data_IF_103239081343
#
_entry.id   IF_103239081343
#
_cell.length_a   1.000
_cell.length_b   1.000
_cell.length_c   1.000
_cell.angle_alpha   90.00
_cell.angle_beta   90.00
_cell.angle_gamma   90.00
#
_symmetry.space_group_name_H-M   'P 1'
#
loop_
_entity.id
_entity.type
_entity.pdbx_description
1 polymer ?
#
# COMPACT_ATOMS: atom_id res chain seq x y z
N UNK A 1 31.07 20.01 -41.43
CA UNK A 1 30.40 18.54 -41.96
C UNK A 1 29.20 18.02 -41.03
N UNK A 2 28.03 18.27 -41.11
CA UNK A 2 26.72 17.96 -40.25
C UNK A 2 26.57 16.58 -40.51
N UNK A 3 26.29 15.74 -39.39
CA UNK A 3 25.93 14.35 -39.69
C UNK A 3 24.49 14.63 -39.73
N UNK A 4 23.38 13.98 -40.67
CA UNK A 4 22.36 13.77 -40.54
C UNK A 4 21.79 12.76 -39.39
N UNK A 5 21.41 13.57 -38.33
CA UNK A 5 20.72 13.15 -36.90
C UNK A 5 19.27 12.11 -37.79
N UNK A 6 19.16 11.08 -38.30
CA UNK A 6 18.01 10.12 -38.78
C UNK A 6 17.35 10.42 -37.49
N UNK A 7 16.45 11.16 -36.88
CA UNK A 7 15.44 11.23 -36.44
C UNK A 7 14.46 10.63 -37.12
N UNK A 8 14.33 9.10 -36.53
CA UNK A 8 13.10 8.06 -36.66
C UNK A 8 12.11 8.69 -36.23
N UNK A 9 11.32 9.75 -36.67
CA UNK A 9 10.09 10.16 -35.98
C UNK A 9 9.28 8.82 -35.98
N UNK A 10 9.09 8.39 -34.41
CA UNK A 10 8.32 7.47 -33.88
C UNK A 10 7.00 8.28 -33.29
N UNK A 11 6.64 9.37 -34.34
CA UNK A 11 5.35 10.01 -33.89
C UNK A 11 4.32 9.39 -33.82
N UNK A 12 3.71 8.43 -33.34
CA UNK A 12 2.21 7.63 -32.83
C UNK A 12 1.51 8.30 -33.91
N UNK A 13 0.80 7.11 -34.86
CA UNK A 13 -0.27 8.14 -35.51
C UNK A 13 -1.83 8.82 -34.91
N UNK A 14 -1.72 8.32 -32.99
CA UNK A 14 -2.91 8.84 -32.48
C UNK A 14 -2.30 10.05 -31.73
N UNK A 15 -2.65 11.48 -31.94
CA UNK A 15 -2.27 12.46 -31.27
C UNK A 15 -2.39 12.60 -29.89
N UNK A 16 -1.10 13.52 -29.62
CA UNK A 16 -1.31 13.93 -28.55
C UNK A 16 -2.28 14.45 -27.81
N UNK A 17 -2.30 13.30 -26.13
CA UNK A 17 -3.15 13.91 -25.17
C UNK A 17 -2.74 14.13 -24.14
N UNK A 18 -3.10 15.30 -23.64
CA UNK A 18 -2.45 15.52 -22.51
C UNK A 18 -1.07 15.67 -22.09
N UNK A 19 -0.27 16.00 -23.08
CA UNK A 19 1.43 16.05 -23.08
C UNK A 19 1.83 14.42 -23.33
N UNK A 20 0.89 13.13 -23.16
CA UNK A 20 1.69 12.10 -23.57
C UNK A 20 1.23 11.38 -24.89
N UNK A 21 1.64 10.53 -25.70
CA UNK A 21 1.35 9.72 -26.60
C UNK A 21 0.23 9.16 -26.67
N UNK A 22 -0.89 9.25 -27.84
CA UNK A 22 -2.69 8.51 -27.16
C UNK A 22 -2.33 6.83 -26.89
N UNK A 23 -1.11 6.58 -27.34
CA UNK A 23 -0.97 4.61 -27.28
C UNK A 23 -0.61 4.45 -25.71
N UNK A 24 -0.03 5.32 -25.03
CA UNK A 24 0.91 5.32 -23.68
C UNK A 24 -0.40 5.66 -22.52
N UNK A 25 -1.54 6.79 -23.04
CA UNK A 25 -2.55 6.71 -22.40
C UNK A 25 -3.41 5.68 -22.49
N UNK A 26 -3.52 5.18 -23.73
CA UNK A 26 -4.36 3.84 -23.15
C UNK A 26 -3.72 3.13 -22.44
N UNK A 27 -2.63 3.09 -22.64
CA UNK A 27 -1.49 1.85 -21.87
C UNK A 27 -2.32 1.80 -19.97
N UNK A 28 -1.81 3.30 -19.97
CA UNK A 28 -2.23 3.81 -18.59
C UNK A 28 -3.33 3.43 -17.96
N UNK A 29 -4.59 3.88 -18.95
CA UNK A 29 -5.63 3.97 -18.56
C UNK A 29 -6.30 1.93 -18.49
N UNK A 30 -5.78 1.62 -19.23
CA UNK A 30 -6.02 -0.10 -19.22
C UNK A 30 -5.63 -0.53 -18.34
N UNK A 31 -4.32 -0.55 -17.97
CA UNK A 31 -3.70 -0.24 -16.60
C UNK A 31 -4.10 -0.20 -15.09
N UNK A 32 -4.90 1.13 -14.96
CA UNK A 32 -5.41 1.48 -14.19
C UNK A 32 -6.41 1.18 -13.96
N UNK A 33 -7.49 0.62 -14.84
CA UNK A 33 -8.30 -0.57 -14.90
C UNK A 33 -8.39 -1.55 -14.27
N UNK A 34 -7.56 -2.12 -15.08
CA UNK A 34 -7.40 -3.55 -14.34
C UNK A 34 -6.91 -3.81 -13.37
N UNK A 35 -6.03 -2.91 -12.89
CA UNK A 35 -5.27 -3.26 -11.51
C UNK A 35 -6.49 -2.73 -10.19
N UNK A 36 -7.53 -1.95 -11.17
CA UNK A 36 -8.21 -1.39 -9.92
C UNK A 36 -9.10 -3.11 -9.76
N UNK A 37 -9.50 -3.96 -10.78
CA UNK A 37 -10.27 -5.10 -11.24
C UNK A 37 -9.91 -5.99 -10.52
N UNK A 38 -8.39 -6.02 -10.75
CA UNK A 38 -7.51 -7.04 -9.67
C UNK A 38 -7.47 -6.78 -8.32
N UNK A 39 -7.47 -5.83 -7.63
CA UNK A 39 -7.38 -5.64 -6.43
C UNK A 39 -9.03 -5.58 -5.37
N UNK A 40 -9.76 -5.15 -6.49
CA UNK A 40 -11.00 -5.85 -5.48
C UNK A 40 -11.70 -7.07 -5.77
N UNK A 41 -11.52 -7.80 -6.73
CA UNK A 41 -11.13 -9.62 -6.76
C UNK A 41 -10.40 -10.01 -5.53
N UNK A 42 -9.11 -9.92 -5.41
CA UNK A 42 -8.14 -10.05 -4.56
C UNK A 42 -8.57 -9.66 -3.01
N UNK A 43 -9.30 -8.53 -2.63
CA UNK A 43 -9.83 -8.17 -1.29
C UNK A 43 -10.96 -9.15 -0.92
N UNK A 44 -11.74 -9.36 -2.32
CA UNK A 44 -13.33 -10.08 -1.98
C UNK A 44 -12.75 -11.56 -1.15
N UNK A 45 -11.77 -12.13 -1.92
CA UNK A 45 -11.10 -13.30 -1.78
C UNK A 45 -10.32 -13.39 -0.59
N UNK A 46 -9.66 -12.51 -0.03
CA UNK A 46 -8.79 -12.33 1.27
C UNK A 46 -9.99 -12.13 2.27
N UNK A 47 -11.15 -11.45 2.52
CA UNK A 47 -12.35 -11.24 3.02
C UNK A 47 -12.92 -12.47 3.62
N UNK A 48 -13.29 -13.21 2.28
CA UNK A 48 -13.62 -14.64 2.98
C UNK A 48 -12.42 -15.58 2.95
N UNK A 49 -11.30 -15.44 3.02
CA UNK A 49 -10.62 -16.15 3.85
C UNK A 49 -10.06 -15.70 5.17
N UNK A 50 -10.61 -14.80 5.16
CA UNK A 50 -10.17 -14.13 6.96
C UNK A 50 -11.66 -14.41 7.91
N UNK A 51 -12.84 -14.74 6.92
CA UNK A 51 -14.04 -14.95 7.50
C UNK A 51 -14.01 -16.85 8.35
N UNK A 52 -13.15 -17.64 7.12
CA UNK A 52 -13.36 -19.04 7.36
C UNK A 52 -11.88 -19.31 8.77
N UNK A 53 -10.81 -18.00 8.90
CA UNK A 53 -9.62 -17.90 9.90
C UNK A 53 -9.94 -17.30 10.88
N UNK A 54 -11.07 -16.74 11.56
CA UNK A 54 -10.74 -15.75 12.71
C UNK A 54 -9.88 -15.22 13.03
N UNK A 55 -9.23 -16.34 13.67
CA UNK A 55 -7.41 -16.13 14.18
C UNK A 55 -6.85 -15.39 13.39
N UNK A 56 -6.56 -15.35 12.09
CA UNK A 56 -5.93 -14.85 11.09
C UNK A 56 -6.60 -13.34 10.78
N UNK A 57 -7.75 -12.98 11.03
CA UNK A 57 -8.16 -12.06 10.76
C UNK A 57 -8.02 -10.87 12.16
N UNK A 58 -8.40 -11.41 13.57
CA UNK A 58 -7.57 -10.52 14.27
C UNK A 58 -6.02 -10.01 14.32
N UNK A 59 -4.66 -11.17 14.06
CA UNK A 59 -3.69 -10.73 13.74
C UNK A 59 -3.38 -9.89 12.46
N UNK A 60 -4.30 -10.35 11.68
CA UNK A 60 -3.86 -9.14 9.82
C UNK A 60 -4.46 -7.72 10.24
N UNK A 61 -5.74 -7.86 11.19
CA UNK A 61 -6.38 -6.51 11.35
C UNK A 61 -4.72 -5.42 12.19
N UNK A 62 -4.66 -6.60 12.99
CA UNK A 62 -3.56 -6.13 14.76
C UNK A 62 -2.12 -5.33 13.31
N UNK A 63 -1.45 -5.84 13.19
CA UNK A 63 -0.87 -5.72 11.68
C UNK A 63 -1.01 -4.29 11.10
N UNK A 64 -2.47 -4.39 10.02
CA UNK A 64 -2.64 -3.38 9.47
C UNK A 64 -2.97 -2.28 10.36
N UNK A 65 -3.37 -2.03 11.20
CA UNK A 65 -3.72 -1.47 12.45
C UNK A 65 -2.11 -0.34 12.20
N UNK A 66 -1.55 -1.10 12.85
CA UNK A 66 -0.03 -0.83 13.28
C UNK A 66 0.76 0.22 12.12
N UNK A 67 0.42 -0.56 11.08
CA UNK A 67 1.30 -0.43 9.36
C UNK A 67 0.20 1.31 9.23
N UNK A 68 -1.21 1.36 9.35
CA UNK A 68 -2.06 2.40 9.46
C UNK A 68 -1.39 4.18 9.98
N UNK A 69 -1.14 3.49 11.34
CA UNK A 69 -0.57 4.21 12.37
C UNK A 69 1.45 4.96 11.61
N UNK A 70 1.54 3.88 11.15
CA UNK A 70 3.26 4.36 10.71
C UNK A 70 2.47 5.70 9.37
N UNK A 71 1.82 5.28 8.59
CA UNK A 71 1.28 5.80 7.15
C UNK A 71 0.78 7.06 7.83
N UNK A 72 0.19 7.08 8.87
CA UNK A 72 -0.50 8.68 9.48
C UNK A 72 0.59 9.37 10.27
N UNK A 73 1.10 9.09 10.80
CA UNK A 73 2.72 9.53 11.22
C UNK A 73 3.56 10.16 9.83
N UNK A 74 3.57 9.39 8.88
CA UNK A 74 4.32 9.90 7.88
C UNK A 74 3.60 11.15 7.10
N UNK A 75 2.67 11.06 6.51
CA UNK A 75 1.74 11.89 6.44
C UNK A 75 1.56 13.34 7.40
N UNK A 76 1.34 13.23 8.48
CA UNK A 76 2.00 14.24 9.74
C UNK A 76 3.05 15.20 9.72
N UNK A 77 4.19 13.99 9.42
CA UNK A 77 5.55 14.59 8.80
C UNK A 77 5.83 14.54 7.21
N UNK A 78 4.89 15.09 6.49
CA UNK A 78 4.72 15.28 5.31
C UNK A 78 5.33 16.89 5.12
N UNK A 79 5.63 17.44 4.33
CA UNK A 79 6.42 18.70 3.62
C UNK A 79 5.21 19.67 3.93
N UNK A 80 4.21 19.38 3.87
CA UNK A 80 3.62 20.75 3.60
C UNK A 80 2.75 20.77 5.15
N UNK A 81 2.62 19.91 6.25
CA UNK A 81 2.23 20.51 7.51
C UNK A 81 3.42 20.66 8.44
N UNK A 82 4.82 20.92 8.28
CA UNK A 82 5.87 21.93 8.35
C UNK A 82 6.25 21.46 10.29
N UNK A 83 5.22 20.62 11.15
CA UNK A 83 5.45 20.51 12.55
C UNK A 83 6.89 19.66 12.83
N UNK A 84 7.43 18.90 11.86
CA UNK A 84 8.74 18.00 12.50
C UNK A 84 9.64 18.09 11.17
N UNK A 85 10.73 17.73 11.88
CA UNK A 85 12.61 17.84 10.90
C UNK A 85 12.01 17.05 9.50
N UNK A 86 12.95 17.13 8.48
CA UNK A 86 12.86 16.02 7.20
C UNK A 86 13.20 15.14 7.31
N UNK A 87 14.43 15.11 8.56
CA UNK A 87 15.32 13.75 9.05
C UNK A 87 14.47 12.78 9.56
N UNK A 88 13.17 12.81 10.07
CA UNK A 88 12.33 11.72 11.11
C UNK A 88 12.20 10.95 10.41
N UNK A 89 11.16 10.80 9.21
CA UNK A 89 10.93 9.79 8.51
C UNK A 89 11.87 8.98 7.53
N UNK A 90 12.67 9.68 7.29
CA UNK A 90 13.84 8.46 6.40
C UNK A 90 15.10 8.84 7.66
N UNK A 91 14.90 8.21 8.95
CA UNK A 91 15.92 8.27 9.52
C UNK A 91 15.83 6.76 9.76
N UNK A 92 17.31 5.88 10.26
CA UNK A 92 17.43 4.49 10.76
C UNK A 92 16.95 4.32 11.71
N UNK A 93 16.41 5.30 13.00
CA UNK A 93 16.16 5.56 13.90
C UNK A 93 14.59 4.80 13.91
N UNK A 94 14.10 5.34 12.92
CA UNK A 94 12.27 5.37 12.95
C UNK A 94 12.01 4.23 12.23
N UNK A 95 13.15 3.52 11.30
CA UNK A 95 12.71 2.17 10.65
C UNK A 95 13.03 0.77 11.40
N UNK A 96 13.85 1.43 12.58
CA UNK A 96 14.05 0.70 13.79
C UNK A 96 12.84 0.43 15.00
N UNK A 97 12.28 1.44 15.00
CA UNK A 97 11.34 1.63 15.93
C UNK A 97 10.02 1.06 15.06
N UNK A 98 9.99 1.17 13.71
CA UNK A 98 9.12 0.02 13.49
C UNK A 98 9.02 -1.09 13.90
N UNK A 99 10.15 -1.88 13.35
CA UNK A 99 10.23 -3.00 13.09
C UNK A 99 10.64 -3.68 14.57
N UNK A 100 10.60 -2.98 15.26
CA UNK A 100 10.61 -3.27 16.72
C UNK A 100 9.42 -3.40 17.62
N UNK A 101 8.76 -2.74 17.03
CA UNK A 101 6.87 -2.59 17.30
C UNK A 101 6.13 -3.80 16.81
N UNK A 102 6.60 -4.06 15.50
CA UNK A 102 6.07 -5.00 14.23
C UNK A 102 6.94 -6.71 15.29
N UNK A 103 7.91 -6.82 15.53
CA UNK A 103 8.36 -7.41 16.66
C UNK A 103 7.70 -7.94 17.80
N UNK A 104 7.37 -6.60 18.53
CA UNK A 104 6.56 -6.68 20.12
C UNK A 104 5.28 -7.58 19.73
N UNK A 105 4.61 -6.95 18.50
CA UNK A 105 3.03 -7.01 18.38
C UNK A 105 3.36 -8.40 17.83
N UNK A 106 4.09 -9.30 17.01
CA UNK A 106 4.20 -10.37 16.95
C UNK A 106 4.51 -11.23 17.81
N UNK A 107 5.46 -10.95 18.68
CA UNK A 107 5.56 -11.55 19.72
C UNK A 107 4.40 -11.51 20.77
N UNK A 108 3.37 -10.31 20.89
CA UNK A 108 2.80 -10.54 21.81
C UNK A 108 0.83 -11.16 21.47
N UNK A 109 1.06 -11.80 19.99
CA UNK A 109 0.24 -12.24 19.04
C UNK A 109 0.64 -13.54 19.30
N UNK A 110 1.97 -13.90 19.30
CA UNK A 110 2.18 -16.04 19.27
C UNK A 110 2.25 -15.61 21.24
N UNK A 111 2.40 -15.24 21.98
CA UNK A 111 2.03 -15.36 23.50
C UNK A 111 0.64 -14.89 23.71
N UNK A 112 -0.67 -13.87 22.83
CA UNK A 112 -1.28 -14.11 23.10
C UNK A 112 -2.82 -15.42 23.70
N UNK A 113 -2.82 -15.88 24.89
CA UNK A 113 -3.40 -17.04 25.01
C UNK A 113 -4.92 -17.19 23.95
N UNK A 114 -4.70 -18.06 23.31
CA UNK A 114 -6.32 -18.22 22.39
C UNK A 114 -7.48 -18.74 22.89
N UNK A 115 -7.62 -17.34 23.66
CA UNK A 115 -8.73 -17.71 24.50
C UNK A 115 -10.27 -17.28 22.82
N UNK A 116 -10.80 -18.73 23.08
CA UNK A 116 -12.00 -18.73 22.03
C UNK A 116 -13.08 -17.28 21.84
N UNK A 117 -13.66 -17.15 20.66
CA UNK A 117 -14.34 -16.34 20.86
C UNK A 117 -15.57 -16.32 21.95
N UNK A 118 -16.16 -15.34 22.15
CA UNK A 118 -16.90 -15.25 22.89
C UNK A 118 -18.37 -15.42 22.32
N UNK A 119 -18.70 -17.22 22.38
CA UNK A 119 -20.17 -17.34 22.23
C UNK A 119 -21.14 -17.32 23.37
N UNK A 120 -21.57 -16.27 24.11
CA UNK A 120 -22.48 -16.76 24.90
C UNK A 120 -23.00 -15.09 25.20
N UNK A 121 -23.83 -14.56 23.88
CA UNK A 121 -24.68 -13.25 24.41
C UNK A 121 -26.11 -12.98 24.22
N UNK A 122 -26.59 -14.05 24.01
CA UNK A 122 -28.31 -14.21 23.49
C UNK A 122 -28.92 -15.12 23.70
N UNK A 123 -29.32 -16.06 24.65
CA UNK A 123 -30.62 -16.83 24.79
C UNK A 123 -31.55 -16.28 24.49
#
# INVERSE_FOLDING_TARGET
MRKPELQLDVNSPLGEFGGMDGGQFIVVLLGGIAGLVLIKFAATWFVQLLEKRPALETTAYAIVAWVGVKLAVITLAHEDIGILDHHFPHSTIWTVIFYAVLVGIALICWFAPRNKPLKEARS
#
